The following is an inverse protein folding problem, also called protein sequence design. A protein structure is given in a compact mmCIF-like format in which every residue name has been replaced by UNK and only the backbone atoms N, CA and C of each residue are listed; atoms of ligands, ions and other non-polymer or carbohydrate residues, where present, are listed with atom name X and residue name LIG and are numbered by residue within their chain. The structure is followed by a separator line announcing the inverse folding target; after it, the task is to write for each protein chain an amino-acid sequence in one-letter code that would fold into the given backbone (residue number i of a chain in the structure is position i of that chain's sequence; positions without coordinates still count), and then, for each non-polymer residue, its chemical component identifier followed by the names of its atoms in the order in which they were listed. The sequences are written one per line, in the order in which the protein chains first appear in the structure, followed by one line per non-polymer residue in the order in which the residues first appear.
data_IF_221984527146
#
_entry.id   IF_221984527146
#
_cell.length_a   1.000
_cell.length_b   1.000
_cell.length_c   1.000
_cell.angle_alpha   90.00
_cell.angle_beta   90.00
_cell.angle_gamma   90.00
#
_symmetry.space_group_name_H-M   'P 1'
#
loop_
_entity.id
_entity.type
_entity.pdbx_description
1 polymer ?
#
# COMPACT_ATOMS: atom_id res chain seq x y z
N UNK A 1 1.33 6.29 3.90
CA UNK A 1 2.12 6.98 5.03
C UNK A 1 1.79 8.10 5.91
N UNK A 2 1.53 7.80 7.44
CA UNK A 2 1.27 8.47 8.30
C UNK A 2 1.33 7.79 9.67
N UNK A 3 2.64 7.32 10.07
CA UNK A 3 2.46 6.65 11.20
C UNK A 3 3.41 7.58 12.03
N UNK A 4 2.24 8.70 12.70
CA UNK A 4 2.89 9.99 13.62
C UNK A 4 3.14 8.52 15.35
N UNK A 5 4.38 8.91 14.81
CA UNK A 5 5.08 8.56 16.13
C UNK A 5 4.80 8.51 17.33
N UNK A 6 3.89 7.46 17.87
CA UNK A 6 3.34 7.74 19.80
C UNK A 6 4.30 8.28 20.26
N UNK A 7 4.34 9.72 20.68
CA UNK A 7 4.84 10.13 21.71
C UNK A 7 4.71 9.46 23.10
N UNK A 8 5.66 9.38 24.02
CA UNK A 8 5.54 8.81 25.40
C UNK A 8 4.55 9.34 25.85
N UNK A 9 3.27 8.87 26.64
CA UNK A 9 2.11 9.55 27.51
C UNK A 9 1.40 10.75 26.64
N UNK A 10 1.03 10.16 25.41
CA UNK A 10 -0.33 11.10 24.62
C UNK A 10 -0.07 12.44 24.74
N UNK A 11 1.03 13.08 24.32
CA UNK A 11 1.93 14.09 23.97
C UNK A 11 1.77 14.31 22.13
N UNK A 12 0.98 15.00 22.45
CA UNK A 12 1.03 15.52 20.30
C UNK A 12 1.61 17.14 20.25
N UNK A 13 2.75 16.79 19.95
CA UNK A 13 3.68 17.84 19.44
C UNK A 13 3.35 18.29 18.08
N UNK A 14 2.57 17.65 17.49
CA UNK A 14 2.16 18.37 16.04
C UNK A 14 0.97 19.11 15.64
N UNK A 15 0.51 19.52 16.76
CA UNK A 15 -0.55 20.91 17.03
C UNK A 15 0.11 21.90 18.00
N UNK A 16 -0.54 22.98 17.97
CA UNK A 16 -0.12 24.11 19.30
C UNK A 16 -0.59 23.39 20.03
N UNK A 17 -2.46 23.32 20.32
CA UNK A 17 -3.28 23.28 21.21
C UNK A 17 -2.74 22.07 21.68
N UNK A 18 -2.27 20.94 21.17
CA UNK A 18 -1.45 19.64 21.62
C UNK A 18 -0.37 19.54 22.57
N UNK A 19 0.42 20.51 22.22
CA UNK A 19 2.31 21.23 22.65
C UNK A 19 1.21 22.09 24.10
N UNK A 20 0.27 22.89 24.33
CA UNK A 20 0.03 23.68 25.04
C UNK A 20 -0.82 22.81 26.09
N UNK A 21 -1.73 21.79 25.78
CA UNK A 21 -2.12 20.95 26.63
C UNK A 21 -1.43 20.39 27.63
N UNK A 22 -0.30 19.31 26.93
CA UNK A 22 0.26 18.80 27.53
C UNK A 22 0.29 17.16 27.28
N UNK A 23 1.05 16.25 27.96
CA UNK A 23 0.22 14.95 28.07
C UNK A 23 0.47 14.55 29.14
N UNK A 24 -0.46 12.98 29.60
CA UNK A 24 -0.75 12.88 30.75
C UNK A 24 -0.56 12.70 32.12
N UNK A 25 0.73 14.02 32.17
CA UNK A 25 1.75 13.70 33.10
C UNK A 25 1.51 15.68 33.09
N UNK A 26 0.61 16.27 32.64
CA UNK A 26 0.50 17.54 32.56
C UNK A 26 1.28 18.38 31.28
N UNK A 27 1.11 19.88 31.59
CA UNK A 27 1.82 20.46 30.74
C UNK A 27 3.39 20.73 30.63
N UNK A 28 3.66 20.31 29.46
CA UNK A 28 4.90 20.09 29.01
C UNK A 28 5.59 21.20 28.61
N UNK A 29 5.17 22.44 28.79
CA UNK A 29 5.57 24.01 28.44
C UNK A 29 4.44 24.91 28.98
N UNK A 30 4.72 25.54 29.37
CA UNK A 30 4.01 26.99 30.39
C UNK A 30 4.74 27.79 29.68
N UNK A 31 3.52 29.27 29.05
CA UNK A 31 4.41 30.01 28.67
C UNK A 31 4.76 30.98 29.29
N UNK A 32 5.86 32.10 29.06
CA UNK A 32 6.12 32.88 30.17
C UNK A 32 7.23 32.08 31.08
N UNK A 33 7.11 30.94 31.62
CA UNK A 33 7.42 30.70 33.17
C UNK A 33 8.33 28.98 32.72
N UNK A 34 9.59 29.25 32.38
CA UNK A 34 10.90 28.50 31.88
C UNK A 34 10.63 27.88 33.09
N UNK A 35 10.62 27.41 34.88
CA UNK A 35 10.62 27.26 35.99
C UNK A 35 9.80 25.86 36.16
N UNK A 36 8.39 26.53 35.68
CA UNK A 36 7.20 25.34 35.38
C UNK A 36 7.06 25.14 34.53
N UNK A 37 8.06 25.01 32.99
CA UNK A 37 8.31 24.09 32.02
C UNK A 37 8.55 23.00 32.36
N UNK A 38 8.22 21.69 32.58
CA UNK A 38 9.26 20.30 32.45
C UNK A 38 10.14 20.09 31.16
N UNK A 39 10.29 20.95 29.98
CA UNK A 39 11.17 20.97 28.95
C UNK A 39 11.88 20.86 29.15
N UNK A 40 12.78 22.49 30.03
CA UNK A 40 14.15 22.66 29.96
C UNK A 40 14.82 21.49 30.82
N UNK A 41 14.53 21.19 32.13
CA UNK A 41 15.07 20.43 32.78
C UNK A 41 15.66 19.03 31.71
N UNK A 42 14.25 18.88 31.05
CA UNK A 42 14.71 17.18 30.22
C UNK A 42 15.76 17.83 29.46
N UNK A 43 15.31 18.87 28.21
CA UNK A 43 16.72 19.43 27.69
C UNK A 43 18.11 19.84 28.26
N UNK A 44 18.29 19.97 29.31
CA UNK A 44 19.45 19.83 30.07
C UNK A 44 20.13 18.57 30.90
N UNK A 45 19.48 17.86 30.42
CA UNK A 45 19.58 16.41 31.33
C UNK A 45 20.14 16.59 32.70
N UNK A 46 19.01 17.41 33.67
CA UNK A 46 19.12 16.92 34.87
C UNK A 46 18.79 16.10 35.41
N UNK A 47 19.29 15.37 36.60
CA UNK A 47 19.18 14.40 37.34
C UNK A 47 17.69 14.05 37.78
N UNK A 48 16.80 14.86 37.95
CA UNK A 48 15.00 14.35 38.33
C UNK A 48 14.25 14.44 37.49
N UNK A 49 15.26 14.56 35.95
CA UNK A 49 14.30 15.03 34.47
C UNK A 49 14.79 13.36 33.49
N UNK A 50 13.61 13.20 32.96
CA UNK A 50 13.73 11.91 31.88
C UNK A 50 14.95 13.19 30.45
N UNK A 51 16.07 12.56 30.24
CA UNK A 51 16.98 13.50 29.44
C UNK A 51 15.98 13.29 28.16
N UNK A 52 16.00 14.10 27.58
CA UNK A 52 15.83 14.51 26.04
C UNK A 52 16.64 15.57 25.07
N UNK A 53 17.23 14.71 24.31
CA UNK A 53 17.04 13.59 23.64
C UNK A 53 18.07 12.04 24.63
N UNK A 54 17.49 11.16 24.48
CA UNK A 54 17.92 10.43 25.50
C UNK A 54 19.68 9.85 25.55
N UNK A 55 20.20 9.99 23.86
CA UNK A 55 21.84 9.44 23.62
C UNK A 55 22.89 10.87 23.92
N UNK A 56 22.19 12.20 23.42
CA UNK A 56 22.80 12.94 23.41
C UNK A 56 22.37 14.55 23.70
N UNK A 57 22.54 14.95 24.33
CA UNK A 57 22.52 16.22 25.18
C UNK A 57 22.81 17.54 23.73
N UNK A 58 21.41 18.36 23.67
CA UNK A 58 21.48 19.56 22.79
C UNK A 58 22.58 20.59 23.49
N UNK A 59 22.87 20.98 21.61
CA UNK A 59 23.88 22.04 22.09
C UNK A 59 23.54 23.26 22.54
N UNK A 60 24.59 23.40 23.61
CA UNK A 60 24.04 24.80 24.74
C UNK A 60 23.21 26.17 24.25
N UNK A 61 23.61 26.61 22.47
CA UNK A 61 23.25 27.57 22.01
C UNK A 61 21.32 26.69 21.84
N UNK A 62 21.29 25.62 21.38
CA UNK A 62 19.74 25.39 20.88
C UNK A 62 19.04 25.37 22.52
N UNK A 63 19.40 24.82 23.41
CA UNK A 63 18.66 25.00 24.81
C UNK A 63 18.09 26.22 25.22
N UNK A 64 19.16 27.13 25.10
CA UNK A 64 19.08 28.91 25.17
C UNK A 64 18.26 29.21 24.28
N UNK A 65 17.77 28.82 22.64
CA UNK A 65 17.01 29.22 21.90
C UNK A 65 15.63 28.52 22.38
N UNK A 66 15.79 27.38 22.78
CA UNK A 66 14.32 26.81 23.29
C UNK A 66 13.95 27.60 25.10
N UNK A 67 14.91 27.86 25.76
CA UNK A 67 14.65 29.14 26.74
C UNK A 67 14.08 30.53 26.78
N UNK A 68 14.77 30.88 25.63
CA UNK A 68 14.03 32.28 25.32
C UNK A 68 12.76 32.23 24.31
N UNK A 69 12.42 31.33 23.62
CA UNK A 69 11.42 30.73 22.97
C UNK A 69 10.29 30.98 24.39
N UNK A 70 10.82 29.68 25.22
CA UNK A 70 9.68 29.80 26.23
C UNK A 70 9.32 31.28 26.94
N UNK A 71 10.27 31.76 27.18
CA UNK A 71 10.31 33.54 28.06
C UNK A 71 9.03 34.07 26.80
N UNK A 72 10.05 33.74 25.37
CA UNK A 72 8.43 34.63 24.97
C UNK A 72 7.54 34.29 25.00
N UNK A 73 6.90 33.13 25.60
CA UNK A 73 5.41 32.61 25.73
C UNK A 73 5.13 31.48 24.91
N UNK A 74 6.08 31.25 24.09
CA UNK A 74 6.42 29.85 23.11
C UNK A 74 5.52 30.48 21.89
N UNK A 75 5.92 31.56 21.39
CA UNK A 75 4.96 31.70 19.89
C UNK A 75 5.25 30.63 18.62
N UNK A 76 3.82 30.24 18.61
CA UNK A 76 3.41 29.05 17.27
C UNK A 76 3.12 29.98 16.40
N UNK A 77 3.52 29.39 15.04
CA UNK A 77 2.77 29.99 13.80
C UNK A 77 2.19 28.50 13.03
N UNK A 78 1.94 27.63 13.54
CA UNK A 78 0.94 26.66 13.35
C UNK A 78 0.02 27.46 13.88
N UNK A 79 -1.28 28.12 12.82
CA UNK A 79 -2.35 28.54 13.23
C UNK A 79 -3.30 27.22 14.10
N UNK A 80 -4.02 28.10 14.92
CA UNK A 80 -5.16 26.87 16.37
C UNK A 80 -5.92 25.89 14.79
N UNK A 81 -4.98 25.08 14.19
CA UNK A 81 -6.16 23.97 13.95
C UNK A 81 -5.76 22.98 15.30
N UNK A 82 -6.49 23.30 15.44
CA UNK A 82 -7.17 22.57 16.67
C UNK A 82 -7.11 21.11 16.64
N UNK A 83 -6.02 20.11 17.55
CA UNK A 83 -6.07 18.43 17.79
C UNK A 83 -7.30 18.23 16.86
N UNK A 84 -6.92 17.62 15.70
CA UNK A 84 -8.07 17.04 14.15
C UNK A 84 -9.11 15.52 15.61
N UNK A 85 -9.94 15.91 15.80
CA UNK A 85 -10.50 15.20 17.26
C UNK A 85 -10.64 13.42 16.06
N UNK A 86 -10.77 12.78 17.01
CA UNK A 86 -10.74 11.61 15.92
C UNK A 86 -12.03 10.96 15.28
N UNK A 87 -12.86 11.67 15.40
CA UNK A 87 -14.19 11.92 14.64
C UNK A 87 -14.11 12.26 13.30
N UNK A 88 -13.09 13.87 13.16
CA UNK A 88 -12.56 14.54 11.93
C UNK A 88 -11.40 13.90 11.65
N UNK A 89 -10.56 12.63 12.08
CA UNK A 89 -9.71 11.97 11.31
C UNK A 89 -10.82 10.79 10.44
N UNK A 90 -11.74 10.20 11.01
CA UNK A 90 -12.46 9.20 10.77
C UNK A 90 -13.18 9.52 9.49
N UNK A 91 -13.76 10.73 9.63
CA UNK A 91 -14.45 11.80 8.26
C UNK A 91 -13.67 11.88 7.34
N UNK A 92 -12.20 12.11 7.35
CA UNK A 92 -11.39 12.30 6.33
C UNK A 92 -10.95 11.19 5.62
N UNK A 93 -10.75 10.34 6.58
CA UNK A 93 -10.34 8.91 6.13
C UNK A 93 -11.57 8.28 5.38
N UNK A 94 -12.44 8.28 5.75
CA UNK A 94 -13.89 7.60 4.67
C UNK A 94 -13.53 8.75 3.39
N UNK A 95 -13.60 10.13 3.39
CA UNK A 95 -13.21 10.47 1.80
C UNK A 95 -11.96 10.28 1.47
N UNK A 96 -10.95 9.81 1.80
CA UNK A 96 -9.99 9.06 0.98
C UNK A 96 -10.48 8.30 -0.13
N UNK A 97 -9.58 8.79 -1.15
CA UNK A 97 -10.14 8.08 -2.56
C UNK A 97 -10.22 6.60 -2.56
N UNK A 98 -9.53 5.94 -1.98
CA UNK A 98 -9.55 4.19 -2.01
C UNK A 98 -10.51 3.59 -1.32
N UNK A 99 -11.67 4.36 -1.09
CA UNK A 99 -12.57 4.10 0.06
C UNK A 99 -13.85 5.00 -0.10
N UNK A 100 -13.42 5.52 -1.49
CA UNK A 100 -14.75 6.07 -2.16
C UNK A 100 -14.85 4.94 -3.49
N UNK A 101 -16.15 4.53 -3.27
CA UNK A 101 -16.84 3.72 -4.84
C UNK A 101 -16.35 4.37 -6.00
N UNK A 102 -15.58 3.84 -7.08
CA UNK A 102 -15.13 4.30 -8.03
C UNK A 102 -16.45 4.77 -9.28
N UNK A 103 -16.03 6.00 -9.25
CA UNK A 103 -17.14 6.38 -10.69
C UNK A 103 -16.93 6.31 -12.40
N UNK A 104 -17.77 6.20 -12.52
CA UNK A 104 -17.65 6.49 -14.02
C UNK A 104 -17.35 7.75 -14.19
N UNK A 105 -16.44 7.26 -15.52
CA UNK A 105 -15.73 8.71 -16.15
C UNK A 105 -15.53 8.98 -17.39
N UNK A 106 -16.49 10.56 -18.50
CA UNK A 106 -16.15 10.28 -19.50
C UNK A 106 -14.86 10.34 -19.97
N UNK A 107 -14.60 9.81 -21.06
CA UNK A 107 -12.81 10.15 -21.96
C UNK A 107 -13.13 11.65 -22.46
N UNK A 108 -11.81 12.25 -22.29
CA UNK A 108 -11.81 13.37 -22.19
C UNK A 108 -11.48 13.13 -23.68
N UNK A 109 -12.39 14.70 -24.40
CA UNK A 109 -11.92 15.03 -25.64
C UNK A 109 -10.64 15.25 -25.81
N UNK A 110 -9.73 14.84 -26.72
CA UNK A 110 -8.74 15.41 -27.58
C UNK A 110 -8.55 15.37 -28.84
N UNK A 111 -7.55 16.41 -29.58
CA UNK A 111 -7.20 17.02 -30.61
C UNK A 111 -7.23 15.92 -31.95
N UNK A 112 -6.72 15.24 -31.71
CA UNK A 112 -6.02 14.13 -32.50
C UNK A 112 -6.96 12.58 -32.31
N UNK A 113 -7.82 12.99 -32.82
CA UNK A 113 -9.36 11.92 -32.50
C UNK A 113 -9.16 10.04 -33.60
N UNK A 114 -8.47 10.34 -34.20
CA UNK A 114 -7.66 9.32 -35.22
C UNK A 114 -7.19 8.17 -34.38
N UNK A 115 -6.51 8.58 -32.93
CA UNK A 115 -5.45 7.71 -32.68
C UNK A 115 -5.82 6.90 -31.53
N UNK A 116 -6.36 7.27 -30.88
CA UNK A 116 -6.95 6.42 -29.68
C UNK A 116 -7.79 5.35 -29.92
N UNK A 117 -7.33 3.95 -29.56
CA UNK A 117 -7.70 2.51 -29.94
C UNK A 117 -9.14 2.19 -28.97
N UNK A 118 -8.87 2.61 -27.52
CA UNK A 118 -9.82 2.44 -26.39
C UNK A 118 -9.81 3.75 -25.66
N UNK A 119 -11.22 3.70 -24.46
CA UNK A 119 -11.56 4.90 -23.44
C UNK A 119 -9.32 5.24 -22.66
N UNK A 120 -8.50 4.47 -22.42
CA UNK A 120 -7.45 4.59 -21.80
C UNK A 120 -6.31 5.39 -22.66
N UNK A 121 -6.85 5.29 -24.19
CA UNK A 121 -6.01 5.93 -24.72
C UNK A 121 -6.81 7.08 -24.68
N UNK A 122 -7.58 8.29 -24.56
CA UNK A 122 -8.17 9.15 -24.56
C UNK A 122 -7.42 9.40 -23.40
N UNK A 123 -7.18 9.06 -22.32
CA UNK A 123 -6.47 9.71 -21.15
C UNK A 123 -5.26 9.73 -21.36
N UNK A 124 -4.39 9.16 -21.81
CA UNK A 124 -3.26 9.17 -22.03
C UNK A 124 -2.83 10.39 -23.30
N UNK A 125 -3.53 10.15 -24.24
CA UNK A 125 -3.23 11.43 -25.36
C UNK A 125 -3.92 12.69 -25.22
N UNK A 126 -5.35 13.10 -24.28
CA UNK A 126 -5.31 13.95 -23.58
C UNK A 126 -4.25 14.96 -22.29
N UNK A 127 -3.43 13.74 -22.06
CA UNK A 127 -2.44 14.50 -20.92
C UNK A 127 -0.76 14.52 -21.91
N UNK A 128 -0.62 14.15 -23.35
CA UNK A 128 0.43 14.20 -23.98
C UNK A 128 -0.06 15.53 -24.91
N UNK A 129 -1.12 15.89 -25.43
CA UNK A 129 -1.69 17.03 -25.61
C UNK A 129 -1.24 18.54 -24.66
N UNK A 130 -2.11 18.04 -23.90
CA UNK A 130 -1.90 18.83 -22.85
C UNK A 130 0.01 19.43 -22.51
N UNK A 131 0.57 18.26 -22.50
CA UNK A 131 2.04 18.89 -22.31
C UNK A 131 2.80 19.19 -23.83
N UNK A 132 1.65 19.34 -24.69
CA UNK A 132 2.43 19.59 -25.98
C UNK A 132 3.63 18.05 -27.17
N UNK A 133 3.10 17.26 -26.24
CA UNK A 133 3.96 15.52 -26.50
C UNK A 133 2.92 14.93 -27.97
N UNK A 134 3.75 14.93 -29.10
CA UNK A 134 2.51 13.60 -29.79
C UNK A 134 2.99 12.50 -29.72
N UNK A 135 2.02 11.85 -29.73
CA UNK A 135 2.39 10.06 -30.25
C UNK A 135 3.80 9.89 -30.90
N UNK A 136 4.57 8.59 -30.89
CA UNK A 136 5.62 7.96 -31.42
C UNK A 136 4.49 6.82 -32.32
N UNK A 137 5.53 6.42 -33.38
CA UNK A 137 4.73 5.26 -34.05
C UNK A 137 4.91 3.97 -33.53
N UNK A 138 4.02 3.65 -33.60
CA UNK A 138 4.21 2.08 -32.96
C UNK A 138 5.41 1.27 -33.79
N UNK A 139 6.27 0.14 -32.75
CA UNK A 139 7.73 -0.61 -32.81
C UNK A 139 7.28 -1.19 -33.98
N UNK A 140 8.39 -1.35 -34.96
CA UNK A 140 8.76 -2.57 -35.87
C UNK A 140 8.02 -4.09 -34.97
N UNK A 141 7.58 -5.01 -35.96
CA UNK A 141 6.83 -5.74 -36.25
C UNK A 141 7.78 -6.87 -34.91
N UNK A 142 9.19 -7.06 -34.88
CA UNK A 142 10.22 -7.59 -34.96
C UNK A 142 10.35 -7.39 -32.96
N UNK A 143 10.64 -5.74 -33.09
CA UNK A 143 10.32 -5.13 -31.73
C UNK A 143 9.23 -5.34 -30.96
N UNK A 144 7.82 -5.15 -31.46
CA UNK A 144 6.77 -5.42 -31.11
C UNK A 144 6.46 -6.31 -30.03
N UNK A 145 7.00 -7.86 -30.89
CA UNK A 145 6.81 -9.19 -30.13
C UNK A 145 7.41 -9.80 -29.06
N UNK A 146 9.01 -8.99 -29.28
CA UNK A 146 10.00 -9.08 -28.79
C UNK A 146 9.35 -8.76 -26.91
N UNK A 147 8.70 -7.28 -27.27
CA UNK A 147 8.25 -6.55 -25.77
C UNK A 147 7.44 -7.35 -25.61
N UNK A 148 6.07 -7.76 -26.09
CA UNK A 148 5.39 -8.37 -25.59
C UNK A 148 5.23 -9.98 -24.95
N UNK A 149 6.26 -10.23 -25.03
CA UNK A 149 6.82 -11.78 -24.91
C UNK A 149 7.57 -11.36 -23.31
N UNK A 150 8.06 -10.27 -23.53
CA UNK A 150 8.73 -9.77 -21.86
C UNK A 150 7.62 -9.61 -20.96
N UNK A 151 6.63 -8.36 -21.81
CA UNK A 151 5.70 -8.21 -20.61
C UNK A 151 4.82 -8.63 -20.03
N UNK A 152 4.85 -9.91 -21.16
CA UNK A 152 3.26 -10.75 -20.66
C UNK A 152 3.82 -12.21 -19.60
N UNK A 153 4.94 -12.49 -20.26
CA UNK A 153 5.48 -13.83 -19.51
C UNK A 153 6.74 -13.74 -19.13
N UNK A 154 7.71 -12.64 -19.17
CA UNK A 154 9.07 -12.57 -19.06
C UNK A 154 9.94 -13.08 -19.50
N UNK A 155 9.82 -13.74 -20.95
CA UNK A 155 11.02 -14.31 -21.31
C UNK A 155 11.06 -14.24 -23.23
N UNK A 156 12.30 -14.36 -23.84
CA UNK A 156 12.07 -13.95 -24.54
C UNK A 156 11.82 -14.70 -25.92
N UNK A 157 10.66 -14.60 -27.32
CA UNK A 157 10.31 -15.21 -27.85
C UNK A 157 11.47 -16.13 -29.08
N UNK A 158 11.34 -17.35 -29.29
CA UNK A 158 12.25 -18.14 -30.03
C UNK A 158 11.97 -17.71 -31.50
N UNK A 159 13.12 -17.87 -32.29
CA UNK A 159 13.15 -17.49 -33.70
C UNK A 159 11.80 -18.34 -34.20
N UNK A 160 11.79 -19.23 -34.27
CA UNK A 160 10.19 -20.15 -34.34
C UNK A 160 8.67 -19.39 -34.25
N UNK A 161 8.90 -18.31 -33.08
CA UNK A 161 7.98 -17.81 -32.82
C UNK A 161 7.61 -16.43 -33.61
N UNK A 162 8.93 -15.71 -33.54
CA UNK A 162 9.11 -14.68 -34.18
C UNK A 162 8.26 -14.97 -35.35
N UNK A 163 8.96 -15.51 -36.44
CA UNK A 163 9.37 -15.20 -37.73
C UNK A 163 7.58 -15.55 -38.30
N UNK A 164 7.01 -16.01 -38.11
CA UNK A 164 5.37 -16.26 -38.40
C UNK A 164 5.07 -15.12 -38.08
N UNK A 165 5.13 -14.50 -36.50
CA UNK A 165 4.16 -13.20 -36.03
C UNK A 165 4.95 -12.10 -37.32
N UNK A 166 6.33 -12.13 -37.25
CA UNK A 166 6.60 -11.00 -38.57
C UNK A 166 6.62 -11.39 -39.81
N UNK A 167 5.79 -12.27 -40.49
CA UNK A 167 5.14 -12.38 -41.48
C UNK A 167 3.78 -12.41 -41.89
N UNK A 168 3.21 -12.32 -40.59
CA UNK A 168 1.69 -11.89 -40.80
C UNK A 168 1.54 -10.35 -40.55
N UNK A 169 1.01 -9.95 -41.58
CA UNK A 169 0.21 -8.39 -41.68
C UNK A 169 -1.01 -8.66 -41.37
N UNK A 170 -2.03 -9.69 -40.65
CA UNK A 170 -3.17 -9.39 -40.38
C UNK A 170 -3.32 -8.54 -39.08
N UNK A 171 -4.73 -8.12 -39.05
CA UNK A 171 -4.64 -7.05 -37.55
C UNK A 171 -5.33 -8.05 -36.85
N UNK A 172 -5.40 -9.34 -36.89
CA UNK A 172 -5.31 -10.33 -35.71
C UNK A 172 -3.79 -10.65 -35.22
N UNK A 173 -3.00 -10.63 -35.99
CA UNK A 173 -2.33 -11.03 -35.61
C UNK A 173 -1.47 -10.72 -34.14
N UNK A 174 -1.83 -9.47 -33.68
CA UNK A 174 -1.04 -9.40 -32.45
C UNK A 174 -2.25 -9.46 -31.31
N UNK A 175 -3.46 -9.42 -31.66
CA UNK A 175 -4.69 -9.89 -30.64
C UNK A 175 -4.24 -11.33 -30.53
N UNK A 176 -4.40 -12.20 -30.91
CA UNK A 176 -4.44 -13.70 -31.25
C UNK A 176 -2.81 -14.06 -30.60
N UNK A 177 -1.26 -13.02 -30.65
CA UNK A 177 -0.43 -13.42 -29.81
C UNK A 177 -0.57 -13.61 -28.14
N UNK A 178 -0.91 -12.00 -28.11
CA UNK A 178 -2.08 -11.80 -26.73
C UNK A 178 -2.49 -12.79 -25.97
N UNK A 179 -3.30 -13.66 -26.43
CA UNK A 179 -4.36 -14.09 -26.05
C UNK A 179 -3.25 -16.27 -25.77
N UNK A 180 -2.76 -16.03 -26.68
CA UNK A 180 -2.05 -17.13 -26.55
C UNK A 180 -1.03 -16.85 -25.33
N UNK A 181 -0.45 -15.67 -25.26
CA UNK A 181 0.54 -15.80 -24.22
C UNK A 181 -0.31 -15.46 -22.86
N UNK A 182 -1.50 -15.10 -22.68
CA UNK A 182 -2.16 -14.93 -21.50
C UNK A 182 -2.87 -16.35 -21.16
N UNK A 183 -3.06 -17.55 -21.94
CA UNK A 183 -3.29 -18.84 -21.71
C UNK A 183 -2.01 -19.40 -21.72
N UNK A 184 -0.76 -18.82 -21.34
CA UNK A 184 0.25 -19.78 -21.42
C UNK A 184 0.77 -20.05 -19.35
N UNK A 185 0.98 -21.14 -19.33
CA UNK A 185 1.44 -21.27 -18.15
C UNK A 185 2.37 -20.25 -17.26
N UNK A 186 3.35 -19.50 -18.27
CA UNK A 186 4.16 -18.43 -18.23
C UNK A 186 3.52 -17.12 -17.71
N UNK A 187 2.76 -17.00 -18.16
CA UNK A 187 1.94 -15.48 -17.66
C UNK A 187 1.41 -15.78 -16.29
N UNK A 188 0.90 -16.83 -15.50
CA UNK A 188 0.68 -16.64 -14.03
C UNK A 188 1.92 -16.84 -13.45
N UNK A 189 2.88 -17.11 -13.80
CA UNK A 189 4.64 -17.49 -13.01
C UNK A 189 4.98 -15.76 -13.03
N UNK A 190 5.09 -15.13 -14.52
CA UNK A 190 5.83 -13.58 -14.22
C UNK A 190 4.79 -12.88 -13.88
N UNK A 191 3.25 -12.79 -13.82
CA UNK A 191 2.41 -12.19 -13.01
C UNK A 191 2.06 -12.09 -11.43
N UNK A 192 2.08 -13.39 -11.23
CA UNK A 192 2.05 -13.89 -9.97
C UNK A 192 3.54 -13.21 -8.67
N UNK A 193 4.51 -12.85 -9.59
CA UNK A 193 5.86 -12.53 -8.86
C UNK A 193 5.22 -11.05 -8.41
N UNK A 194 4.25 -10.16 -9.30
CA UNK A 194 4.52 -8.74 -8.52
C UNK A 194 3.27 -8.96 -7.33
N UNK A 195 2.47 -9.56 -7.77
CA UNK A 195 1.44 -9.84 -6.32
C UNK A 195 2.22 -10.31 -5.12
N UNK A 196 2.99 -11.54 -5.31
CA UNK A 196 4.15 -12.28 -4.10
C UNK A 196 5.02 -10.68 -3.45
N UNK A 197 5.11 -10.35 -4.40
CA UNK A 197 6.13 -9.04 -3.88
C UNK A 197 5.46 -8.18 -2.95
N UNK A 198 4.43 -7.59 -3.33
CA UNK A 198 2.66 -6.87 -2.57
C UNK A 198 2.79 -7.78 -1.03
N UNK A 199 2.28 -8.58 -1.54
CA UNK A 199 2.37 -9.64 0.02
C UNK A 199 3.80 -9.95 0.81
N UNK A 200 4.59 -9.65 0.17
CA UNK A 200 6.13 -9.46 1.15
C UNK A 200 5.97 -11.16 1.05
N UNK A 201 5.99 -12.04 0.40
CA UNK A 201 6.07 -13.65 -0.15
C UNK A 201 7.85 -13.94 0.47
N UNK A 202 7.79 -14.59 1.07
CA UNK A 202 9.36 -15.14 1.53
C UNK A 202 9.03 -16.45 2.01
N UNK A 203 10.03 -17.39 2.07
CA UNK A 203 10.37 -18.88 2.73
C UNK A 203 10.68 -18.80 4.39
N UNK A 204 10.86 -17.39 4.57
CA UNK A 204 11.25 -16.97 6.27
C UNK A 204 10.59 -15.64 6.60
N UNK A 205 10.61 -15.53 8.05
CA UNK A 205 10.30 -14.38 8.78
C UNK A 205 11.02 -12.90 8.53
N UNK A 206 12.01 -13.33 8.50
CA UNK A 206 13.10 -12.14 8.31
C UNK A 206 13.02 -11.77 9.70
N UNK A 207 13.93 -10.42 10.07
CA UNK A 207 13.92 -9.34 10.99
C UNK A 207 14.68 -10.09 12.36
N UNK A 208 14.72 -10.06 13.58
CA UNK A 208 15.14 -10.46 14.45
C UNK A 208 15.46 -11.80 14.75
N UNK A 209 14.48 -12.80 14.67
CA UNK A 209 14.88 -14.47 14.47
C UNK A 209 14.36 -14.76 12.80
N UNK A 210 14.87 -15.44 12.38
CA UNK A 210 14.65 -15.72 10.99
C UNK A 210 13.87 -17.51 11.00
N UNK A 211 12.50 -17.78 10.99
CA UNK A 211 12.15 -18.08 10.93
C UNK A 211 12.16 -19.05 9.87
N UNK A 212 12.18 -20.27 9.08
CA UNK A 212 11.89 -20.60 7.72
C UNK A 212 10.54 -21.35 7.73
N UNK A 213 9.73 -21.11 6.40
CA UNK A 213 8.79 -21.28 6.42
C UNK A 213 8.82 -22.24 4.84
N UNK A 214 8.83 -23.81 5.39
CA UNK A 214 9.51 -24.65 4.66
C UNK A 214 7.85 -25.53 3.88
N UNK A 215 6.91 -24.89 3.86
CA UNK A 215 5.11 -25.10 3.34
C UNK A 215 4.93 -23.71 2.76
N UNK A 216 5.66 -22.48 2.60
CA UNK A 216 5.21 -21.53 1.62
C UNK A 216 4.65 -21.77 0.60
N UNK A 217 5.26 -22.35 -0.20
CA UNK A 217 5.24 -22.70 -1.93
C UNK A 217 4.11 -23.11 -2.07
N UNK A 218 3.01 -23.77 -1.57
CA UNK A 218 1.37 -23.81 -1.78
C UNK A 218 1.11 -22.35 -2.24
N UNK A 219 1.61 -21.77 -1.20
CA UNK A 219 0.71 -19.82 -1.47
C UNK A 219 0.91 -19.29 -2.77
N UNK A 220 2.43 -19.93 -3.16
CA UNK A 220 3.11 -19.13 -4.35
C UNK A 220 2.42 -19.86 -5.82
N UNK A 221 2.14 -21.01 -5.48
CA UNK A 221 1.22 -21.90 -6.67
C UNK A 221 -0.05 -21.36 -6.42
N UNK A 222 -0.89 -21.34 -5.64
CA UNK A 222 -1.81 -20.59 -5.71
C UNK A 222 -2.19 -19.17 -6.42
N UNK A 223 -1.40 -18.60 -5.65
CA UNK A 223 -1.08 -17.08 -6.67
C UNK A 223 -1.03 -17.40 -8.47
N UNK A 224 -0.53 -18.16 -8.49
CA UNK A 224 0.23 -18.37 -9.98
C UNK A 224 -1.05 -19.32 -10.69
N UNK A 225 -1.71 -20.13 -9.62
CA UNK A 225 -2.58 -20.74 -10.38
C UNK A 225 -4.52 -20.25 -10.63
N UNK A 226 -4.56 -19.30 -9.50
CA UNK A 226 -5.61 -18.27 -9.55
C UNK A 226 -5.35 -17.24 -10.88
N UNK A 227 -4.31 -16.82 -11.26
CA UNK A 227 -3.83 -15.76 -11.98
C UNK A 227 -4.05 -16.96 -13.90
N UNK A 228 -3.51 -17.72 -14.37
CA UNK A 228 -3.73 -18.62 -15.11
C UNK A 228 -4.95 -19.05 -15.13
N UNK A 229 -6.00 -19.33 -14.03
CA UNK A 229 -7.59 -19.32 -14.55
C UNK A 229 -7.92 -18.26 -14.33
N UNK A 230 -7.61 -17.48 -14.95
CA UNK A 230 -8.19 -15.76 -14.38
C UNK A 230 -9.45 -15.74 -13.80
N UNK A 231 -8.79 -16.03 -12.35
CA UNK A 231 -10.19 -16.36 -11.25
C UNK A 231 -10.75 -14.48 -11.34
N UNK A 232 -11.69 -14.32 -10.66
CA UNK A 232 -12.67 -13.06 -10.71
C UNK A 232 -11.46 -12.05 -9.61
N UNK A 233 -11.18 -10.87 -9.91
CA UNK A 233 -10.41 -10.49 -8.50
C UNK A 233 -10.91 -10.44 -7.16
N UNK A 234 -12.80 -10.16 -7.26
CA UNK A 234 -13.42 -10.10 -6.09
C UNK A 234 -13.46 -11.70 -5.63
N UNK A 235 -13.37 -12.42 -5.68
CA UNK A 235 -13.22 -13.71 -5.34
C UNK A 235 -11.47 -13.96 -5.13
N UNK A 236 -10.84 -13.15 -5.85
CA UNK A 236 -9.05 -13.74 -5.51
C UNK A 236 -8.85 -13.41 -4.23
N UNK A 237 -9.27 -12.16 -3.86
CA UNK A 237 -9.12 -11.43 -2.73
C UNK A 237 -10.01 -11.83 -1.88
N UNK A 238 -11.41 -12.33 -1.48
CA UNK A 238 -12.18 -13.01 -0.57
C UNK A 238 -11.47 -14.29 0.21
N UNK A 239 -10.85 -14.76 -1.08
CA UNK A 239 -10.32 -16.10 -0.29
C UNK A 239 -8.88 -15.67 -0.01
N UNK A 240 -8.22 -14.79 0.06
CA UNK A 240 -7.17 -14.31 0.70
C UNK A 240 -6.98 -13.95 2.14
N UNK A 241 -8.59 -13.15 2.77
CA UNK A 241 -8.50 -13.08 3.95
C UNK A 241 -9.74 -13.90 4.38
N UNK A 242 -10.35 -14.56 3.97
CA UNK A 242 -11.54 -16.16 4.61
C UNK A 242 -11.39 -17.04 3.78
N UNK A 243 -11.04 -16.97 3.02
CA UNK A 243 -10.93 -18.96 2.13
C UNK A 243 -11.22 -20.07 2.94
N UNK A 244 -10.59 -19.97 4.29
CA UNK A 244 -10.91 -21.06 5.18
C UNK A 244 -12.10 -21.03 5.71
N UNK A 245 -13.08 -19.89 5.59
CA UNK A 245 -14.34 -19.65 6.31
C UNK A 245 -15.27 -19.62 5.34
N UNK A 246 -14.82 -19.82 3.88
CA UNK A 246 -15.91 -19.75 3.17
C UNK A 246 -16.38 -21.23 2.74
N UNK A 247 -17.88 -21.17 3.07
CA UNK A 247 -18.46 -22.36 2.81
C UNK A 247 -18.14 -23.23 1.52
N UNK A 248 -17.78 -24.47 1.48
CA UNK A 248 -17.69 -25.21 0.09
C UNK A 248 -19.18 -24.68 -0.99
N UNK A 249 -19.23 -24.77 -2.21
CA UNK A 249 -20.11 -25.07 -2.75
C UNK A 249 -20.71 -26.65 -3.20
N UNK A 250 -21.50 -26.62 -3.36
CA UNK A 250 -21.97 -28.40 -4.15
C UNK A 250 -21.30 -29.28 -4.88
N UNK A 251 -21.16 -28.55 -6.00
CA UNK A 251 -20.08 -29.10 -7.31
C UNK A 251 -18.87 -28.36 -6.74
N UNK A 252 -17.79 -27.85 -5.60
CA UNK A 252 -16.29 -27.74 -5.39
C UNK A 252 -15.72 -28.87 -5.80
N UNK A 253 -14.88 -29.04 -6.56
CA UNK A 253 -13.56 -29.68 -6.41
C UNK A 253 -13.20 -29.84 -5.22
N UNK A 254 -12.85 -31.31 -4.52
CA UNK A 254 -11.30 -31.61 -3.23
C UNK A 254 -10.06 -30.03 -3.05
N UNK A 255 -9.57 -30.07 -4.61
CA UNK A 255 -9.02 -29.34 -4.93
C UNK A 255 -8.80 -27.88 -4.99
N UNK A 256 -9.91 -27.70 -5.40
CA UNK A 256 -10.27 -25.93 -5.19
C UNK A 256 -10.68 -25.78 -3.87
N UNK A 257 -11.04 -26.43 -2.74
CA UNK A 257 -11.20 -26.50 -1.69
C UNK A 257 -10.24 -26.12 -0.97
N UNK A 258 -9.02 -26.99 -1.22
CA UNK A 258 -7.74 -26.72 -0.60
C UNK A 258 -7.38 -25.90 -0.96
N UNK A 259 -7.15 -25.51 -2.46
CA UNK A 259 -6.48 -24.19 -2.96
C UNK A 259 -6.96 -23.33 -2.08
N UNK A 260 -8.87 -22.82 -1.84
CA UNK A 260 -9.49 -21.76 -0.87
C UNK A 260 -8.72 -21.66 0.40
N UNK A 261 -8.17 -23.12 0.95
CA UNK A 261 -7.49 -22.84 2.32
C UNK A 261 -6.59 -22.58 2.42
N UNK A 262 -5.58 -22.27 1.43
CA UNK A 262 -4.33 -21.74 1.28
C UNK A 262 -4.20 -20.49 1.15
N UNK A 263 -5.18 -19.95 0.64
CA UNK A 263 -5.32 -18.35 0.71
C UNK A 263 -4.89 -17.07 1.41
N UNK A 264 -5.48 -17.97 2.80
CA UNK A 264 -5.41 -16.91 3.77
C UNK A 264 -4.01 -17.01 4.42
N UNK A 265 -2.87 -18.06 3.85
CA UNK A 265 -1.74 -18.17 4.25
C UNK A 265 -1.03 -16.77 3.76
N UNK A 266 -1.67 -15.80 2.97
CA UNK A 266 -1.38 -14.20 2.73
C UNK A 266 -0.35 -13.50 4.65
N UNK A 267 -1.73 -13.81 5.04
CA UNK A 267 -1.67 -13.24 6.47
C UNK A 267 -0.48 -13.99 7.46
N UNK A 268 0.41 -15.03 6.77
CA UNK A 268 1.07 -15.58 7.46
C UNK A 268 2.95 -14.69 7.18
N UNK A 269 2.76 -14.01 5.52
CA UNK A 269 4.19 -13.51 5.23
C UNK A 269 4.46 -12.14 5.93
N UNK A 270 5.41 -11.75 5.81
CA UNK A 270 5.98 -10.15 6.01
C UNK A 270 6.59 -10.26 7.05
N UNK A 271 7.23 -9.34 8.14
CA UNK A 271 8.20 -9.58 9.24
C UNK A 271 7.03 -9.09 10.32
N UNK A 272 7.98 -9.76 11.34
CA UNK A 272 7.11 -10.42 12.49
C UNK A 272 8.11 -10.29 13.96
N UNK A 273 7.70 -9.68 14.95
CA UNK A 273 8.16 -9.15 15.85
C UNK A 273 7.88 -10.34 17.33
N UNK A 274 8.90 -11.28 17.26
CA UNK A 274 8.02 -12.74 18.15
C UNK A 274 8.04 -12.05 19.46
N UNK A 275 8.38 -11.35 20.58
CA UNK A 275 8.50 -10.60 21.22
C UNK A 275 7.10 -9.59 21.77
N UNK A 276 6.37 -9.15 21.03
CA UNK A 276 5.51 -8.12 20.83
C UNK A 276 4.66 -8.87 21.86
N UNK A 277 4.56 -8.76 23.35
CA UNK A 277 3.80 -8.84 24.24
C UNK A 277 2.38 -8.29 23.60
N UNK A 278 1.36 -8.65 23.01
CA UNK A 278 -0.09 -8.64 23.43
C UNK A 278 0.06 -7.27 22.90
N UNK A 279 0.76 -6.14 22.55
CA UNK A 279 0.86 -5.20 21.21
C UNK A 279 0.04 -5.42 20.07
N UNK A 280 -1.17 -5.87 19.96
CA UNK A 280 -1.80 -6.32 19.04
C UNK A 280 -1.25 -5.45 17.58
N UNK A 281 -1.40 -5.98 16.55
CA UNK A 281 -1.17 -6.23 15.18
C UNK A 281 -2.60 -5.32 15.32
N UNK A 282 -2.96 -4.61 15.41
CA UNK A 282 -4.06 -3.71 15.26
C UNK A 282 -5.02 -3.26 13.79
N UNK A 283 -3.69 -3.50 12.71
CA UNK A 283 -4.51 -4.11 11.56
C UNK A 283 -5.60 -4.83 11.78
N UNK A 284 -5.17 -6.15 12.17
CA UNK A 284 -6.03 -7.92 11.83
C UNK A 284 -7.18 -7.75 12.78
N UNK A 285 -6.84 -6.64 13.88
CA UNK A 285 -8.37 -6.53 15.40
C UNK A 285 -9.51 -5.76 15.09
N UNK A 286 -9.18 -5.12 13.65
CA UNK A 286 -9.71 -3.44 13.76
C UNK A 286 -11.01 -4.01 12.10
N UNK A 287 -10.25 -4.74 10.99
CA UNK A 287 -10.86 -5.07 10.14
C UNK A 287 -12.18 -6.12 10.90
N UNK A 288 -12.09 -6.67 12.30
CA UNK A 288 -12.97 -7.76 11.91
C UNK A 288 -13.99 -7.22 13.54
N UNK A 289 -13.58 -6.09 13.91
CA UNK A 289 -14.43 -5.28 14.54
C UNK A 289 -15.48 -4.46 14.12
N UNK A 290 -15.09 -4.16 12.37
CA UNK A 290 -15.81 -3.18 11.82
C UNK A 290 -16.76 -3.18 10.77
N UNK A 291 -17.06 -4.63 10.87
CA UNK A 291 -18.39 -5.31 10.24
C UNK A 291 -19.55 -4.94 10.42
N UNK A 292 -20.55 -3.55 9.84
CA UNK A 292 -21.93 -3.83 9.98
C UNK A 292 -22.50 -4.79 9.12
N UNK A 293 -23.16 -5.86 9.36
CA UNK A 293 -23.73 -6.71 8.40
C UNK A 293 -24.05 -5.68 7.05
N UNK A 294 -23.33 -6.25 5.97
CA UNK A 294 -23.49 -5.97 4.50
C UNK A 294 -24.25 -7.20 3.88
N UNK A 295 -25.42 -7.14 3.89
CA UNK A 295 -26.32 -7.64 3.29
C UNK A 295 -26.40 -7.13 1.76
N UNK A 296 -26.05 -8.15 0.69
CA UNK A 296 -26.09 -7.70 -0.38
C UNK A 296 -27.55 -7.88 -0.57
N UNK A 297 -28.16 -6.70 -0.84
CA UNK A 297 -29.63 -6.60 -1.80
C UNK A 297 -29.31 -6.32 -3.42
N UNK A 298 -29.14 -6.94 -3.87
CA UNK A 298 -28.66 -6.94 -5.34
C UNK A 298 -30.34 -7.61 -6.32
N UNK A 299 -31.10 -6.79 -6.84
CA UNK A 299 -32.14 -7.45 -8.24
C UNK A 299 -31.67 -7.15 -9.11
#
# INVERSE_FOLDING_TARGET
MNATPRTARKLELDSSAGLRRGGDSGPILVSHDIEKSPLIPMLRHEEDASAMPPEHKLADEVIAAFEEWIRLGAPDSRQETGTTTKEQRLEAGQRHWSFQPPQPFESPAVQQADWPRGAIDHFVLARMESNGVKPVPDANRRTLVRRVYFDLVGLPPSPQQVEPFVANDSPDALPNLIDQLLDSPQFGERWGRHWLDVVRYAESSGMEFNFTYPHAWPYRNYVIDALNQDKPYDVFLREQIAGDLMPAAENESPAAIEARRIAPSMLAFGPKRHNSSGTESRWISSMTRSTPSFAPRWR
#
